data_IF_011577862369
#
_entry.id   IF_011577862369
#
_cell.length_a   1.000
_cell.length_b   1.000
_cell.length_c   1.000
_cell.angle_alpha   90.00
_cell.angle_beta   90.00
_cell.angle_gamma   90.00
#
_symmetry.space_group_name_H-M   'P 1'
#
loop_
_entity.id
_entity.type
_entity.pdbx_description
1 polymer ?
#
# COMPACT_ATOMS: atom_id res chain seq x y z
N UNK A 1 17.54 8.69 7.92
CA UNK A 1 17.70 8.11 6.31
C UNK A 1 16.35 7.55 5.63
N UNK A 2 16.27 8.06 4.06
CA UNK A 2 14.42 7.65 3.70
C UNK A 2 14.88 6.88 2.79
N UNK A 3 13.76 6.28 2.55
CA UNK A 3 13.54 5.10 1.23
C UNK A 3 12.31 6.08 0.36
N UNK A 4 12.69 6.43 -1.34
CA UNK A 4 11.35 6.68 -1.84
C UNK A 4 11.34 5.79 -3.06
N UNK A 5 10.25 5.13 -2.69
CA UNK A 5 9.97 4.06 -4.01
C UNK A 5 8.28 4.36 -4.31
N UNK A 6 7.75 3.53 -5.16
CA UNK A 6 6.71 3.31 -5.59
C UNK A 6 5.64 2.35 -4.77
N UNK A 7 4.27 2.56 -4.83
CA UNK A 7 3.64 1.70 -3.67
C UNK A 7 2.36 1.41 -4.69
N UNK A 8 1.99 -0.08 -4.14
CA UNK A 8 0.61 -0.35 -4.95
C UNK A 8 -0.40 -1.39 -3.84
N UNK A 9 -0.98 -1.65 -4.08
CA UNK A 9 -1.92 -2.63 -3.05
C UNK A 9 -2.72 -3.84 -4.24
N UNK A 10 -2.94 -4.83 -3.45
CA UNK A 10 -3.22 -6.03 -4.16
C UNK A 10 -4.74 -6.35 -3.86
N UNK A 11 -5.80 -6.44 -4.11
CA UNK A 11 -6.80 -6.83 -3.89
C UNK A 11 -7.31 -7.95 -3.48
N UNK A 12 -7.02 -8.21 -2.07
CA UNK A 12 -6.98 -9.69 -2.15
C UNK A 12 -8.20 -10.19 -1.15
N UNK A 13 -9.17 -9.42 -1.15
CA UNK A 13 -10.27 -9.17 -0.44
C UNK A 13 -10.85 -10.27 -0.57
N UNK A 14 -11.44 -11.08 -1.50
CA UNK A 14 -12.27 -11.65 -2.00
C UNK A 14 -11.09 -12.67 -2.49
N UNK A 15 -11.03 -13.94 -1.95
CA UNK A 15 -9.89 -15.08 -2.59
C UNK A 15 -10.92 -15.73 -3.94
N UNK A 16 -11.80 -15.71 -4.50
CA UNK A 16 -12.64 -16.29 -5.69
C UNK A 16 -12.54 -14.99 -6.65
N UNK A 17 -12.17 -13.36 -6.67
CA UNK A 17 -11.95 -13.28 -7.62
C UNK A 17 -10.61 -12.71 -8.58
N UNK A 18 -11.52 -13.35 -9.56
CA UNK A 18 -9.94 -13.64 -10.56
C UNK A 18 -8.91 -12.14 -10.60
N UNK A 19 -9.75 -11.04 -11.02
CA UNK A 19 -8.76 -9.31 -10.55
C UNK A 19 -8.09 -9.19 -9.71
N UNK A 20 -8.40 -9.51 -8.95
CA UNK A 20 -7.13 -9.48 -7.60
C UNK A 20 -5.78 -9.30 -7.77
N UNK A 21 -5.66 -10.23 -9.10
CA UNK A 21 -3.88 -11.00 -9.48
C UNK A 21 -3.05 -9.91 -9.91
N UNK A 22 -3.89 -8.02 -9.99
CA UNK A 22 -3.48 -7.17 -10.68
C UNK A 22 -2.79 -6.21 -9.68
N UNK A 23 -1.83 -5.78 -9.10
CA UNK A 23 -1.70 -4.55 -8.24
C UNK A 23 -2.33 -3.43 -9.00
N UNK A 24 -2.71 -2.44 -8.15
CA UNK A 24 -3.69 -1.13 -8.46
C UNK A 24 -2.91 -0.14 -7.86
N UNK A 25 -2.58 1.47 -8.29
CA UNK A 25 -3.33 1.71 -9.45
C UNK A 25 -2.30 1.12 -10.28
N UNK A 26 -2.62 1.22 -11.70
CA UNK A 26 -1.71 0.34 -13.11
C UNK A 26 -0.09 1.35 -13.08
N UNK A 27 -0.44 3.07 -12.49
CA UNK A 27 0.48 3.52 -12.54
C UNK A 27 0.77 3.78 -10.58
N UNK A 28 1.79 3.19 -10.60
CA UNK A 28 2.43 3.19 -8.98
C UNK A 28 2.39 5.02 -8.50
N UNK A 29 2.00 5.17 -7.48
CA UNK A 29 2.47 6.49 -6.74
C UNK A 29 3.59 6.20 -6.06
N UNK A 30 4.21 7.19 -5.98
CA UNK A 30 5.61 7.74 -5.21
C UNK A 30 5.17 8.21 -3.45
N UNK A 31 6.16 7.04 -2.75
CA UNK A 31 5.95 7.07 -1.14
C UNK A 31 7.28 7.41 -0.77
N UNK A 32 7.30 8.18 0.63
CA UNK A 32 9.03 8.02 1.06
C UNK A 32 8.42 7.62 2.53
N UNK A 33 9.01 6.96 2.75
CA UNK A 33 9.53 6.03 4.09
C UNK A 33 10.60 6.43 4.81
N UNK A 34 10.47 6.73 5.87
CA UNK A 34 11.50 7.24 7.39
C UNK A 34 12.46 6.18 7.77
N UNK A 35 13.55 5.47 7.43
CA UNK A 35 13.92 4.27 7.68
C UNK A 35 14.48 4.23 9.63
N UNK A 36 14.55 5.31 10.13
CA UNK A 36 14.43 5.09 11.33
C UNK A 36 12.89 4.73 12.30
N UNK A 37 11.87 4.84 11.28
CA UNK A 37 10.70 4.79 12.10
C UNK A 37 10.08 3.56 11.57
N UNK A 38 9.35 2.77 12.78
CA UNK A 38 8.84 1.56 12.50
C UNK A 38 7.89 1.39 11.03
N UNK A 39 7.51 0.61 10.09
CA UNK A 39 7.07 0.52 9.24
C UNK A 39 5.21 0.69 9.63
N UNK A 40 4.66 -0.41 10.62
CA UNK A 40 3.35 0.05 11.06
C UNK A 40 2.96 1.22 11.41
N UNK A 41 3.94 2.52 11.83
CA UNK A 41 3.65 4.15 12.19
C UNK A 41 3.26 4.55 10.71
N UNK A 42 3.94 4.33 9.32
CA UNK A 42 3.75 4.60 8.17
C UNK A 42 3.07 4.05 7.45
N UNK A 43 2.25 2.92 7.74
CA UNK A 43 1.25 1.85 6.22
C UNK A 43 -0.13 2.77 6.84
N UNK A 44 -0.26 3.49 7.46
CA UNK A 44 -1.50 4.20 7.29
C UNK A 44 -1.84 5.75 6.24
N UNK A 45 -0.30 5.71 6.06
CA UNK A 45 -0.01 6.82 5.04
C UNK A 45 -0.34 6.36 3.64
N UNK A 46 0.21 5.35 3.55
CA UNK A 46 0.08 4.38 2.43
C UNK A 46 -1.19 4.05 2.08
N UNK A 47 -1.63 3.96 2.97
CA UNK A 47 -3.16 3.42 2.79
C UNK A 47 -4.09 4.31 1.74
N UNK A 48 -3.45 5.42 3.11
CA UNK A 48 -4.48 6.83 2.58
C UNK A 48 -4.18 7.37 1.06
N UNK A 49 -2.93 7.32 0.68
CA UNK A 49 -2.45 7.75 -1.01
C UNK A 49 -3.01 6.61 -1.91
N UNK A 50 -2.97 5.03 -1.64
CA UNK A 50 -3.43 4.37 -2.62
C UNK A 50 -4.75 3.91 -2.39
N UNK A 51 -6.28 4.52 -1.51
CA UNK A 51 -7.41 4.72 -1.17
C UNK A 51 -7.72 3.00 -0.89
N UNK A 52 -6.91 2.21 -0.45
CA UNK A 52 -6.98 0.80 -0.83
C UNK A 52 -8.39 0.68 0.15
N UNK A 53 -9.16 -0.44 -0.21
CA UNK A 53 -10.26 -1.14 0.24
C UNK A 53 -9.76 -2.12 1.78
N UNK A 54 -8.46 -2.01 2.12
CA UNK A 54 -8.23 -2.70 3.34
C UNK A 54 -8.31 -2.25 4.72
N UNK A 55 -8.47 -3.15 5.67
CA UNK A 55 -8.88 -3.01 6.98
C UNK A 55 -7.24 -2.59 7.34
N UNK A 56 -6.95 -1.62 7.70
CA UNK A 56 -5.81 -1.19 8.11
C UNK A 56 -5.75 -1.64 9.72
N UNK A 57 -5.41 -2.44 10.89
CA UNK A 57 -5.47 -2.60 11.93
C UNK A 57 -3.63 -2.09 12.52
N UNK A 58 -4.55 -1.25 13.77
CA UNK A 58 -4.18 -0.19 14.36
C UNK A 58 -2.77 -0.87 15.35
#
# INVERSE_FOLDING_TARGET
>A
MALTCRVQYLNDIDPFEYTSNFPEPPRPPVHTFSCTLPLINQVAAVHRLLKAPHRVSH
#
